data_IF_964292287813
#
_entry.id   IF_964292287813
#
_cell.length_a   1.000
_cell.length_b   1.000
_cell.length_c   1.000
_cell.angle_alpha   90.00
_cell.angle_beta   90.00
_cell.angle_gamma   90.00
#
_symmetry.space_group_name_H-M   'P 1'
#
loop_
_entity.id
_entity.type
_entity.pdbx_description
1 polymer ?
#
# COMPACT_ATOMS: atom_id res chain seq x y z
N UNK A 1 -9.65 9.37 -1.06
CA UNK A 1 -10.28 10.19 -2.81
C UNK A 1 -11.56 10.92 -1.98
N UNK A 2 -11.86 12.03 -1.99
CA UNK A 2 -13.19 12.67 -1.94
C UNK A 2 -14.57 12.03 -2.75
N UNK A 3 -15.82 11.38 -2.31
CA UNK A 3 -16.83 11.17 -3.11
C UNK A 3 -16.40 9.54 -3.06
N UNK A 4 -15.20 9.10 -2.92
CA UNK A 4 -15.15 7.45 -3.21
C UNK A 4 -15.12 7.23 -1.63
N UNK A 5 -15.52 7.12 -1.04
CA UNK A 5 -15.62 6.93 0.61
C UNK A 5 -16.99 6.08 1.10
N UNK A 6 -17.13 5.00 1.89
CA UNK A 6 -18.28 4.74 1.61
C UNK A 6 -19.11 5.62 2.86
N UNK A 7 -18.44 5.87 4.10
CA UNK A 7 -19.94 7.22 4.71
C UNK A 7 -18.45 8.41 4.65
N UNK A 8 -19.14 9.80 4.10
CA UNK A 8 -18.30 11.11 4.38
C UNK A 8 -18.15 11.62 5.74
N UNK A 9 -19.33 11.36 6.37
CA UNK A 9 -19.66 12.13 7.60
C UNK A 9 -19.13 11.10 8.60
N UNK A 10 -18.49 9.75 8.76
CA UNK A 10 -17.40 9.11 9.58
C UNK A 10 -16.54 9.08 9.54
N UNK A 11 -15.84 8.89 10.67
CA UNK A 11 -14.17 9.22 10.97
C UNK A 11 -13.53 8.16 10.22
N UNK A 12 -13.13 8.52 9.18
CA UNK A 12 -12.09 7.52 8.51
C UNK A 12 -10.86 6.94 8.64
N UNK A 13 -10.14 5.97 9.30
CA UNK A 13 -8.95 6.35 9.63
C UNK A 13 -8.04 4.92 8.46
N UNK A 14 -6.47 4.77 8.71
CA UNK A 14 -5.87 3.98 8.37
C UNK A 14 -4.58 3.47 9.28
N UNK A 15 -3.62 2.35 8.74
CA UNK A 15 -2.59 2.52 9.76
C UNK A 15 -1.45 3.33 9.73
N UNK A 16 -0.70 3.98 11.14
CA UNK A 16 0.08 4.53 10.81
C UNK A 16 -0.68 6.02 10.35
N UNK A 17 -2.01 6.33 10.55
CA UNK A 17 -2.44 8.01 10.59
C UNK A 17 -2.68 7.56 8.59
N UNK A 18 -4.02 8.84 8.40
CA UNK A 18 -4.05 9.39 7.39
C UNK A 18 -2.82 9.75 6.58
N UNK A 19 -2.68 9.58 5.17
CA UNK A 19 -1.27 10.14 4.75
C UNK A 19 -2.12 11.51 3.82
N UNK A 20 -1.47 12.50 4.18
CA UNK A 20 -1.28 13.98 3.65
C UNK A 20 -1.71 14.43 2.21
N UNK A 21 -1.35 13.36 1.53
CA UNK A 21 -1.35 13.19 0.55
C UNK A 21 -0.79 12.07 -0.21
N UNK A 22 -1.59 11.65 -1.76
CA UNK A 22 -0.74 10.37 -2.52
C UNK A 22 0.53 10.47 -2.51
N UNK A 23 1.47 11.31 -2.76
CA UNK A 23 2.97 11.03 -2.61
C UNK A 23 3.17 10.44 -1.53
N UNK A 24 3.00 11.06 0.10
CA UNK A 24 3.18 10.51 1.30
C UNK A 24 2.55 8.97 1.21
N UNK A 25 1.28 8.55 0.95
CA UNK A 25 1.08 6.92 0.84
C UNK A 25 2.02 6.26 -0.42
N UNK A 26 2.56 6.60 -1.27
CA UNK A 26 3.20 6.28 -2.05
C UNK A 26 4.86 5.84 -0.84
N UNK A 27 5.09 6.97 -0.83
CA UNK A 27 6.13 7.30 0.52
C UNK A 27 6.10 5.62 1.46
N UNK A 28 5.30 5.94 2.26
CA UNK A 28 4.51 4.84 3.04
C UNK A 28 4.94 2.99 2.45
N UNK A 29 4.00 3.01 0.88
CA UNK A 29 3.88 1.72 0.53
C UNK A 29 5.52 1.36 0.26
N UNK A 30 6.77 2.29 -0.68
CA UNK A 30 7.85 2.40 -0.65
C UNK A 30 8.73 1.96 0.47
N UNK A 31 8.43 2.27 1.57
CA UNK A 31 8.96 2.10 3.14
C UNK A 31 8.77 0.49 3.19
N UNK A 32 7.45 -0.14 3.44
CA UNK A 32 6.95 -1.25 3.45
C UNK A 32 7.79 -2.43 2.29
N UNK A 33 8.34 -1.71 1.35
CA UNK A 33 8.98 -2.88 0.51
C UNK A 33 10.39 -2.72 1.15
N UNK A 34 11.08 -2.03 1.04
CA UNK A 34 12.36 -1.58 1.68
C UNK A 34 12.20 -2.35 2.92
N UNK A 35 11.60 -2.56 3.68
CA UNK A 35 11.72 -3.72 4.75
C UNK A 35 11.04 -5.24 4.49
N UNK A 36 10.42 -5.30 3.64
CA UNK A 36 10.14 -6.42 3.04
C UNK A 36 11.84 -7.05 2.09
N UNK A 37 12.17 -6.22 1.36
CA UNK A 37 13.54 -6.57 0.83
C UNK A 37 14.71 -7.33 2.11
N UNK A 38 14.65 -6.05 3.19
CA UNK A 38 15.70 -6.44 3.98
C UNK A 38 15.48 -7.73 4.36
N UNK A 39 14.57 -7.94 4.95
CA UNK A 39 13.18 -8.96 6.06
C UNK A 39 14.04 -10.80 4.97
N UNK A 40 13.85 -10.20 3.64
CA UNK A 40 13.71 -11.62 2.45
C UNK A 40 15.43 -12.03 2.48
N UNK A 41 16.18 -11.04 2.69
CA UNK A 41 17.71 -11.54 3.62
C UNK A 41 17.99 -12.38 4.35
N UNK A 42 17.10 -12.27 5.49
CA UNK A 42 16.91 -12.77 6.51
C UNK A 42 16.17 -14.08 6.27
N UNK A 43 15.57 -14.71 5.40
CA UNK A 43 14.83 -16.22 5.55
C UNK A 43 13.42 -15.29 5.18
N UNK A 44 12.60 -14.39 5.28
CA UNK A 44 11.07 -14.28 4.83
C UNK A 44 11.34 -14.23 3.33
N UNK A 45 10.12 -15.37 3.10
CA UNK A 45 9.66 -16.01 1.98
C UNK A 45 8.44 -15.18 0.61
N UNK A 46 7.73 -14.66 1.37
CA UNK A 46 6.80 -13.30 1.02
C UNK A 46 6.14 -12.48 1.83
N UNK A 47 5.49 -11.35 1.37
CA UNK A 47 5.04 -10.40 2.00
C UNK A 47 3.71 -10.14 1.13
N UNK A 48 2.57 -10.32 2.14
CA UNK A 48 1.22 -10.14 1.62
C UNK A 48 0.38 -8.40 2.21
N UNK A 49 0.42 -7.57 1.13
CA UNK A 49 -0.44 -6.43 1.11
C UNK A 49 -1.74 -6.69 1.27
N UNK A 50 -2.24 -6.65 2.63
CA UNK A 50 -4.34 -6.32 2.95
C UNK A 50 -4.24 -5.05 3.08
N UNK A 51 -4.88 -4.42 1.96
CA UNK A 51 -6.32 -4.34 2.01
C UNK A 51 -6.33 -4.22 0.41
N UNK A 52 -6.69 -5.08 -0.69
CA UNK A 52 -7.22 -4.11 -1.76
C UNK A 52 -8.26 -3.22 -1.91
N UNK A 53 -8.93 -2.65 -1.14
CA UNK A 53 -10.13 -1.89 -1.77
C UNK A 53 -10.39 -1.32 -0.11
N UNK A 54 -10.37 0.08 0.10
CA UNK A 54 -11.27 0.84 1.32
C UNK A 54 -12.42 0.29 1.74
N UNK A 55 -12.24 -0.33 2.75
CA UNK A 55 -13.92 -1.22 3.74
C UNK A 55 -14.37 -0.31 5.01
N UNK A 56 -15.31 -0.01 5.00
CA UNK A 56 -16.11 1.09 5.90
C UNK A 56 -14.78 2.56 5.89
N UNK A 57 -14.81 2.53 7.26
CA UNK A 57 -14.13 3.59 7.44
C UNK A 57 -12.45 3.65 7.49
N UNK A 58 -11.85 2.25 7.40
CA UNK A 58 -10.73 2.44 7.06
C UNK A 58 -10.25 2.29 5.85
N UNK A 59 -9.19 3.02 5.16
CA UNK A 59 -9.06 3.76 3.86
C UNK A 59 -7.89 3.12 3.36
N UNK A 60 -7.13 2.26 3.88
CA UNK A 60 -5.73 1.96 3.49
C UNK A 60 -5.78 0.81 2.16
N UNK A 61 -7.06 0.82 1.70
CA UNK A 61 -7.09 -0.39 0.25
C UNK A 61 -5.94 0.27 -0.77
N UNK A 62 -5.88 -0.43 -1.69
CA UNK A 62 -5.01 -0.29 -2.96
C UNK A 62 -6.42 0.56 -4.16
N UNK A 63 -7.22 0.61 -3.82
CA UNK A 63 -8.44 0.93 -4.59
C UNK A 63 -9.67 1.94 -3.50
N UNK A 64 -9.71 2.44 -3.41
CA UNK A 64 -11.45 3.05 -3.20
C UNK A 64 -12.84 2.12 -2.61
N UNK A 65 -12.96 2.75 -1.86
CA UNK A 65 -14.37 1.47 -1.87
C UNK A 65 -15.01 1.43 -2.23
N UNK A 66 -15.53 2.05 -3.36
CA UNK A 66 -16.41 1.83 -4.47
C UNK A 66 -15.66 1.13 -5.60
N UNK A 67 -14.72 1.10 -5.66
CA UNK A 67 -13.15 0.23 -6.66
C UNK A 67 -14.01 0.94 -7.86
N UNK A 68 -13.69 2.20 -8.25
CA UNK A 68 -13.46 3.28 -9.14
C UNK A 68 -12.31 3.32 -9.49
N UNK A 69 -12.13 3.86 -8.30
CA UNK A 69 -10.18 4.61 -8.00
C UNK A 69 -9.15 3.92 -7.72
N UNK A 70 -8.21 3.39 -8.50
CA UNK A 70 -7.31 3.25 -8.37
C UNK A 70 -6.15 4.05 -7.72
N UNK A 71 -5.60 3.89 -6.50
CA UNK A 71 -4.65 4.79 -5.32
C UNK A 71 -3.41 4.60 -6.01
N UNK A 72 -2.82 3.36 -6.36
CA UNK A 72 -1.44 3.04 -6.74
C UNK A 72 -1.62 2.33 -8.12
N UNK A 73 -1.57 2.48 -9.51
CA UNK A 73 -1.80 2.05 -10.64
C UNK A 73 -0.98 0.82 -10.66
N UNK A 74 -1.07 -0.54 -11.15
CA UNK A 74 -0.72 -1.81 -11.29
C UNK A 74 0.77 -1.69 -11.98
N UNK A 75 1.15 -1.08 -12.99
CA UNK A 75 2.29 -1.06 -13.93
C UNK A 75 3.21 0.30 -12.54
N UNK A 76 2.81 1.35 -11.51
CA UNK A 76 3.60 1.70 -10.93
C UNK A 76 4.45 0.32 -9.69
N UNK A 77 3.27 0.27 -9.34
CA UNK A 77 2.82 -1.10 -7.96
C UNK A 77 4.20 -2.55 -9.26
N UNK A 78 4.15 -2.57 -10.10
CA UNK A 78 5.03 -3.52 -10.43
C UNK A 78 6.26 -3.61 -11.09
N UNK A 79 6.54 -1.58 -11.22
CA UNK A 79 7.78 -0.98 -11.25
C UNK A 79 8.45 -1.14 -9.28
N UNK A 80 7.72 -0.67 -8.62
CA UNK A 80 8.12 -0.58 -7.13
C UNK A 80 8.44 -1.93 -6.96
N UNK A 81 7.75 -3.17 -7.21
CA UNK A 81 7.96 -4.51 -6.71
C UNK A 81 9.32 -4.97 -7.19
N UNK A 82 10.28 -4.40 -8.50
CA UNK A 82 11.41 -4.72 -9.13
C UNK A 82 12.63 -5.28 -8.16
N UNK A 83 12.78 -4.18 -7.04
CA UNK A 83 13.41 -4.54 -5.76
C UNK A 83 13.56 -5.54 -5.13
N UNK A 84 12.26 -6.52 -5.25
CA UNK A 84 11.81 -7.64 -4.76
C UNK A 84 12.73 -8.87 -5.49
N UNK A 85 12.92 -8.78 -6.72
CA UNK A 85 12.82 -9.74 -7.65
C UNK A 85 14.38 -9.74 -8.01
N UNK A 86 15.60 -8.54 -7.42
CA UNK A 86 17.09 -8.66 -7.78
C UNK A 86 17.38 -9.75 -6.45
N UNK A 87 18.68 -10.08 -6.61
CA UNK A 87 19.70 -10.62 -5.57
C UNK A 87 19.68 -9.99 -4.46
N UNK A 88 19.69 -10.70 -3.24
CA UNK A 88 19.63 -10.34 -1.56
C UNK A 88 21.60 -10.15 -1.84
N UNK A 89 21.57 -9.61 -1.32
CA UNK A 89 23.02 -9.24 -0.60
C UNK A 89 23.17 -10.43 0.67
N UNK A 90 22.42 -10.74 1.18
CA UNK A 90 22.50 -11.59 2.02
C UNK A 90 22.88 -13.21 2.31
N UNK A 91 23.77 -13.74 3.01
CA UNK A 91 24.17 -14.60 3.33
C UNK A 91 23.51 -16.34 2.08
#
# INVERSE_FOLDING_TARGET
>A
VKDHLWDADRRNWGYGGLPQNEAEYKERYVTSLKMLNELRAKGIAAGVYTQTTDVEGEINGLMTYDRKVIKIPADVLAEMHQVLFEPTTGK
#
